data_IF_628476084252
#
_entry.id   IF_628476084252
#
_cell.length_a   1.000
_cell.length_b   1.000
_cell.length_c   1.000
_cell.angle_alpha   90.00
_cell.angle_beta   90.00
_cell.angle_gamma   90.00
#
_symmetry.space_group_name_H-M   'P 1'
#
loop_
_entity.id
_entity.type
_entity.pdbx_description
1 polymer ?
#
# COMPACT_ATOMS: atom_id res chain seq x y z
N UNK A 1 1.24 28.00 -2.27
CA UNK A 1 1.79 26.36 -1.85
C UNK A 1 -0.37 26.25 -1.75
N UNK A 2 -0.24 24.67 -2.80
CA UNK A 2 -1.85 24.25 -2.72
C UNK A 2 -1.70 23.39 -1.59
N UNK A 3 -2.74 23.85 -0.98
CA UNK A 3 -3.11 23.33 0.62
C UNK A 3 -3.74 21.42 0.38
N UNK A 4 -3.12 20.33 0.71
CA UNK A 4 -3.38 19.34 0.65
C UNK A 4 -4.82 19.09 1.03
N UNK A 5 -5.60 18.28 0.54
CA UNK A 5 -7.08 17.99 0.15
C UNK A 5 -6.98 16.76 1.24
N UNK A 6 -7.44 17.25 2.13
CA UNK A 6 -7.26 15.99 3.35
C UNK A 6 -8.38 15.03 2.84
N UNK A 7 -9.74 15.34 2.57
CA UNK A 7 -10.68 14.65 2.15
C UNK A 7 -10.73 13.96 1.24
N UNK A 8 -10.15 14.65 0.19
CA UNK A 8 -9.48 13.62 -1.02
C UNK A 8 -8.67 12.54 -0.84
N UNK A 9 -7.14 12.97 0.18
CA UNK A 9 -6.12 12.10 0.56
C UNK A 9 -7.00 10.82 1.12
N UNK A 10 -8.31 11.09 1.93
CA UNK A 10 -9.10 10.06 2.71
C UNK A 10 -9.91 8.90 1.66
N UNK A 11 -10.90 9.95 0.63
CA UNK A 11 -11.38 9.64 -0.04
C UNK A 11 -10.68 8.51 -1.35
N UNK A 12 -9.39 8.92 -1.78
CA UNK A 12 -8.54 8.17 -2.35
C UNK A 12 -8.20 6.86 -1.65
N UNK A 13 -7.42 7.27 -0.53
CA UNK A 13 -6.71 6.62 0.27
C UNK A 13 -7.06 5.49 0.49
N UNK A 14 -8.64 5.35 0.38
CA UNK A 14 -9.80 4.07 1.42
C UNK A 14 -9.95 3.32 -0.29
N UNK A 15 -9.70 4.32 -1.72
CA UNK A 15 -10.20 3.26 -2.76
C UNK A 15 -8.35 2.43 -3.70
N UNK A 16 -7.49 3.26 -2.83
CA UNK A 16 -5.80 2.41 -2.96
C UNK A 16 -5.77 1.61 -1.85
N UNK A 17 -6.43 1.65 -0.70
CA UNK A 17 -6.19 0.70 0.55
C UNK A 17 -7.50 -0.69 -0.19
N UNK A 18 -8.27 -0.25 -0.74
CA UNK A 18 -9.42 -1.41 -1.16
C UNK A 18 -8.87 -2.32 -2.07
N UNK A 19 -8.49 -0.98 -3.71
CA UNK A 19 -7.69 -2.01 -4.74
C UNK A 19 -6.27 -2.86 -4.10
N UNK A 20 -5.21 -2.22 -3.24
CA UNK A 20 -4.17 -3.03 -2.62
C UNK A 20 -4.68 -3.93 -2.07
N UNK A 21 -5.56 -4.40 -1.32
CA UNK A 21 -6.12 -5.26 -0.36
C UNK A 21 -6.53 -6.30 -1.14
N UNK A 22 -7.30 -6.17 -2.59
CA UNK A 22 -7.33 -7.45 -3.56
C UNK A 22 -6.31 -7.89 -4.16
N UNK A 23 -5.47 -7.02 -4.80
CA UNK A 23 -4.36 -7.24 -5.10
C UNK A 23 -3.21 -8.06 -4.45
N UNK A 24 -3.41 -7.46 -3.02
CA UNK A 24 -2.74 -8.44 -2.21
C UNK A 24 -2.93 -9.74 -1.99
N UNK A 25 -4.45 -10.06 -1.90
CA UNK A 25 -4.80 -11.25 -2.05
C UNK A 25 -4.72 -12.06 -3.10
N UNK A 26 -4.70 -11.54 -4.65
CA UNK A 26 -4.15 -12.25 -5.39
C UNK A 26 -2.80 -12.55 -5.54
N UNK A 27 -2.00 -11.96 -4.77
CA UNK A 27 -0.54 -11.87 -4.79
C UNK A 27 -0.06 -13.11 -3.96
N UNK A 28 -1.43 -13.35 -2.78
CA UNK A 28 -1.21 -14.18 -1.20
C UNK A 28 -1.62 -15.52 -2.02
N UNK A 29 -2.70 -15.61 -3.68
CA UNK A 29 -2.95 -16.81 -3.45
C UNK A 29 -2.21 -17.23 -4.66
N UNK A 30 -1.55 -16.60 -5.29
CA UNK A 30 -0.73 -17.13 -5.84
C UNK A 30 1.12 -17.59 -5.81
N UNK A 31 1.44 -16.52 -4.66
CA UNK A 31 3.05 -16.80 -4.39
C UNK A 31 3.17 -16.84 -2.96
N UNK A 32 2.05 -16.74 -2.71
CA UNK A 32 2.02 -16.92 -0.79
C UNK A 32 2.37 -18.21 -0.20
N UNK A 33 1.61 -19.21 -0.80
CA UNK A 33 1.59 -20.65 -0.71
C UNK A 33 2.21 -21.32 0.82
N UNK A 34 3.19 -20.66 0.58
CA UNK A 34 5.13 -21.19 1.44
C UNK A 34 5.08 -20.19 2.49
N UNK A 35 4.47 -18.66 2.57
CA UNK A 35 4.15 -17.44 3.25
C UNK A 35 3.37 -18.49 4.48
N UNK A 36 1.69 -18.38 3.88
CA UNK A 36 1.05 -18.94 4.31
C UNK A 36 1.07 -20.48 5.75
N UNK A 37 1.81 -21.14 4.95
CA UNK A 37 2.66 -22.20 5.61
C UNK A 37 3.19 -22.18 6.81
N UNK A 38 4.39 -21.30 6.73
CA UNK A 38 5.61 -20.85 7.28
C UNK A 38 4.47 -20.15 8.98
N UNK A 39 3.21 -19.21 8.14
CA UNK A 39 2.48 -19.02 9.69
C UNK A 39 1.70 -19.80 10.27
N UNK A 40 1.73 -19.39 11.87
CA UNK A 40 1.05 -20.45 12.45
C UNK A 40 -0.27 -20.38 12.74
N UNK A 41 -1.20 -21.54 12.51
CA UNK A 41 -2.17 -21.46 12.70
C UNK A 41 -3.82 -20.42 13.32
N UNK A 42 -3.36 -19.86 14.59
CA UNK A 42 -3.93 -19.23 15.06
C UNK A 42 -3.32 -17.42 15.02
N UNK A 43 -2.65 -17.50 13.51
CA UNK A 43 -2.25 -15.94 12.68
C UNK A 43 -3.35 -16.12 11.25
N UNK A 44 -4.04 -17.10 11.31
CA UNK A 44 -5.12 -17.23 10.00
C UNK A 44 -6.75 -17.06 10.57
N UNK A 45 -7.00 -16.27 11.89
CA UNK A 45 -7.64 -16.46 11.99
C UNK A 45 -8.95 -14.88 11.51
N UNK A 46 -10.13 -14.89 11.25
CA UNK A 46 -10.81 -14.13 11.16
C UNK A 46 -10.82 -12.42 11.27
N UNK A 47 -10.03 -12.49 13.09
CA UNK A 47 -9.96 -11.19 13.47
C UNK A 47 -8.47 -10.52 13.13
N UNK A 48 -7.60 -11.63 12.83
CA UNK A 48 -6.42 -11.11 11.99
C UNK A 48 -6.53 -10.56 10.87
N UNK A 49 -7.63 -11.65 10.04
CA UNK A 49 -7.87 -10.50 8.23
C UNK A 49 -8.66 -9.43 8.73
N UNK A 50 -9.83 -9.20 9.54
CA UNK A 50 -9.96 -7.88 9.17
C UNK A 50 -8.99 -6.59 10.22
N UNK A 51 -7.73 -6.96 10.50
CA UNK A 51 -7.15 -6.01 11.55
C UNK A 51 -6.38 -5.61 10.27
N UNK A 52 -5.42 -7.02 9.54
CA UNK A 52 -5.09 -6.98 8.24
C UNK A 52 -5.59 -5.63 7.29
N UNK A 53 -6.89 -6.19 6.91
CA UNK A 53 -7.60 -5.32 6.39
C UNK A 53 -7.54 -3.96 6.11
N UNK A 54 -8.22 -3.72 7.44
CA UNK A 54 -7.79 -2.24 8.35
C UNK A 54 -6.40 -1.36 7.63
N UNK A 55 -5.57 -2.40 8.61
CA UNK A 55 -3.96 -1.95 7.81
C UNK A 55 -3.63 -1.63 6.56
N UNK A 56 -4.34 -2.13 5.79
CA UNK A 56 -4.44 -2.05 4.35
C UNK A 56 -4.78 -0.88 3.89
N UNK A 57 -6.20 -0.49 4.28
CA UNK A 57 -7.00 0.93 4.23
C UNK A 57 -6.01 1.96 4.90
N UNK A 58 -5.29 1.95 5.62
CA UNK A 58 -4.65 3.02 6.53
C UNK A 58 -3.48 3.21 5.55
N UNK A 59 -2.67 2.13 5.13
CA UNK A 59 -1.51 1.87 4.14
C UNK A 59 -1.63 2.30 2.47
N UNK A 60 -2.70 2.37 2.48
CA UNK A 60 -3.83 3.42 1.14
C UNK A 60 -4.02 4.54 1.40
N UNK A 61 -4.29 5.06 2.62
CA UNK A 61 -4.20 6.40 2.62
C UNK A 61 -2.61 7.04 3.00
N UNK A 62 -1.75 6.17 4.01
CA UNK A 62 -0.59 7.32 3.54
C UNK A 62 -0.06 6.75 2.30
N UNK A 63 -0.29 6.10 1.40
CA UNK A 63 0.26 6.15 -0.11
C UNK A 63 -0.78 7.30 -0.87
N UNK A 64 -1.35 7.88 -0.65
CA UNK A 64 -1.91 8.80 -1.15
C UNK A 64 -1.53 10.59 -0.30
N UNK A 65 -1.07 9.96 0.68
CA UNK A 65 -0.80 11.34 1.27
C UNK A 65 0.71 11.76 0.40
N UNK A 66 1.34 9.91 0.65
CA UNK A 66 3.27 10.76 0.27
C UNK A 66 2.64 10.65 -1.09
N UNK A 67 1.55 10.83 -2.32
CA UNK A 67 1.58 11.57 -3.62
C UNK A 67 0.98 12.46 -3.29
N UNK A 68 0.48 13.16 -2.33
CA UNK A 68 -0.48 14.66 -2.16
C UNK A 68 1.43 15.10 -2.07
N UNK A 69 1.96 14.72 -0.59
CA UNK A 69 3.52 15.84 -0.47
C UNK A 69 4.21 15.88 -1.73
N UNK A 70 4.25 14.82 -2.40
CA UNK A 70 5.11 14.77 -3.78
C UNK A 70 4.98 15.47 -5.05
N UNK A 71 3.67 15.67 -5.08
CA UNK A 71 2.94 16.34 -6.57
C UNK A 71 3.21 17.95 -6.50
N UNK A 72 3.42 18.42 -5.47
CA UNK A 72 3.62 19.89 -5.98
C UNK A 72 5.54 20.11 -6.02
N UNK A 73 6.18 19.16 -6.32
CA UNK A 73 7.93 19.15 -6.36
C UNK A 73 7.74 18.53 -7.46
N UNK A 74 7.11 16.92 -8.20
CA UNK A 74 7.10 16.53 -9.04
C UNK A 74 5.90 17.07 -10.38
N UNK A 75 5.14 17.68 -9.60
CA UNK A 75 4.13 17.99 -10.69
C UNK A 75 2.72 17.01 -10.90
N UNK A 76 1.47 17.00 -11.01
CA UNK A 76 0.48 16.45 -10.94
C UNK A 76 0.92 14.83 -12.12
N UNK A 77 1.10 13.38 -11.98
CA UNK A 77 1.02 12.35 -12.98
C UNK A 77 1.32 11.09 -12.63
N UNK A 78 1.21 10.40 -13.45
CA UNK A 78 1.73 9.00 -12.98
C UNK A 78 2.75 9.13 -12.28
N UNK A 79 3.93 8.99 -13.02
CA UNK A 79 5.19 9.28 -12.65
C UNK A 79 5.47 9.34 -10.99
N UNK A 80 4.68 10.75 -10.86
CA UNK A 80 4.74 10.75 -8.82
C UNK A 80 3.64 9.81 -7.92
N UNK A 81 2.73 9.11 -8.85
CA UNK A 81 2.50 8.28 -8.28
C UNK A 81 2.99 6.66 -8.05
N UNK A 82 3.80 6.30 -8.89
CA UNK A 82 5.03 5.30 -8.74
C UNK A 82 5.76 5.64 -8.13
N UNK A 83 6.68 7.28 -7.52
CA UNK A 83 7.55 7.30 -6.81
C UNK A 83 6.53 7.14 -5.24
N UNK A 84 5.70 7.77 -5.02
CA UNK A 84 4.59 7.20 -3.98
C UNK A 84 4.03 5.59 -4.09
N UNK A 85 4.15 5.09 -4.29
CA UNK A 85 4.15 3.67 -4.20
C UNK A 85 5.36 2.97 -4.39
N UNK A 86 6.31 3.21 -5.07
CA UNK A 86 7.76 2.50 -4.44
C UNK A 86 8.61 2.92 -3.04
N UNK A 87 7.71 4.42 -2.69
CA UNK A 87 7.96 4.38 -1.29
C UNK A 87 7.34 3.85 -0.39
N UNK A 88 6.58 3.90 -0.69
CA UNK A 88 5.29 2.93 0.50
C UNK A 88 6.07 1.74 0.72
N UNK A 89 6.08 1.23 -0.70
CA UNK A 89 6.47 -0.48 -0.76
C UNK A 89 7.73 -0.55 0.02
N UNK A 90 8.96 0.34 0.06
CA UNK A 90 10.26 0.31 1.12
C UNK A 90 9.87 -0.06 2.19
N UNK A 91 8.90 0.90 2.81
CA UNK A 91 8.77 1.28 3.71
C UNK A 91 8.18 -0.17 4.77
N UNK A 92 7.01 -0.94 3.43
CA UNK A 92 6.99 -2.02 3.96
C UNK A 92 7.52 -3.09 3.95
N UNK A 93 8.37 -3.15 2.59
CA UNK A 93 9.19 -4.27 2.89
C UNK A 93 10.15 -4.29 4.31
N UNK A 94 10.72 -3.12 4.68
CA UNK A 94 11.78 -2.94 5.54
C UNK A 94 10.59 -3.38 6.98
N UNK A 95 9.89 -3.31 7.48
CA UNK A 95 8.65 -3.84 8.07
C UNK A 95 8.83 -4.77 8.16
N UNK A 96 8.72 -5.83 6.76
CA UNK A 96 8.45 -7.28 6.55
C UNK A 96 10.26 -7.64 6.70
N UNK A 97 10.85 -6.95 6.27
CA UNK A 97 12.36 -8.00 6.57
C UNK A 97 12.55 -7.85 8.12
N UNK A 98 12.51 -7.34 9.01
CA UNK A 98 12.23 -7.20 10.50
C UNK A 98 12.09 -8.90 11.04
N UNK A 99 10.62 -9.43 10.55
CA UNK A 99 10.05 -10.52 10.85
C UNK A 99 10.87 -11.61 10.08
N UNK A 100 11.07 -11.84 9.47
CA UNK A 100 12.68 -12.36 8.50
C UNK A 100 13.84 -12.44 9.58
N UNK A 101 14.38 -11.60 10.44
CA UNK A 101 15.64 -11.36 11.05
C UNK A 101 15.03 -12.62 12.32
N UNK A 102 14.14 -11.75 12.69
CA UNK A 102 13.45 -12.36 13.65
C UNK A 102 13.38 -13.75 14.18
N UNK A 103 13.30 -14.78 12.27
CA UNK A 103 13.15 -15.82 12.19
C UNK A 103 11.60 -16.45 12.37
N UNK A 104 10.82 -15.38 12.18
CA UNK A 104 9.07 -15.91 12.34
C UNK A 104 8.67 -16.15 10.36
N UNK A 105 9.15 -16.24 10.21
CA UNK A 105 9.41 -16.18 8.19
C UNK A 105 10.47 -16.82 7.35
N UNK A 106 10.34 -17.25 6.60
CA UNK A 106 11.41 -18.35 6.06
C UNK A 106 11.93 -17.49 4.83
N UNK A 107 13.10 -17.10 4.48
CA UNK A 107 13.72 -15.97 3.58
C UNK A 107 13.29 -16.22 2.03
N UNK A 108 12.99 -17.43 1.86
CA UNK A 108 12.31 -17.69 0.53
C UNK A 108 11.00 -17.52 0.13
N UNK A 109 10.01 -17.88 1.45
CA UNK A 109 8.55 -17.58 1.85
C UNK A 109 8.52 -15.96 1.22
N UNK A 110 9.61 -15.58 2.07
CA UNK A 110 9.10 -13.68 2.36
C UNK A 110 9.37 -13.41 0.93
N UNK A 111 10.69 -13.98 0.11
CA UNK A 111 11.14 -13.16 -1.19
C UNK A 111 9.71 -13.49 -2.04
N UNK A 112 9.37 -14.94 -1.95
CA UNK A 112 8.29 -15.14 -2.97
C UNK A 112 6.68 -14.18 -3.15
N UNK A 113 6.74 -13.34 -1.73
CA UNK A 113 5.80 -12.37 -1.83
C UNK A 113 6.02 -10.63 -1.92
N UNK A 114 7.02 -10.82 -1.32
CA UNK A 114 7.50 -9.39 -1.33
C UNK A 114 8.06 -9.02 -3.25
N UNK A 115 8.49 -9.28 -4.20
CA UNK A 115 8.73 -9.21 -5.53
C UNK A 115 7.29 -8.86 -6.19
N UNK A 116 5.99 -10.24 -6.17
CA UNK A 116 4.70 -9.62 -6.75
C UNK A 116 4.03 -8.30 -6.36
N UNK A 117 4.42 -8.55 -5.07
CA UNK A 117 3.73 -6.90 -4.24
C UNK A 117 3.93 -5.51 -4.72
N UNK A 118 5.11 -5.43 -5.07
CA UNK A 118 5.87 -4.12 -6.20
C UNK A 118 4.59 -3.71 -6.98
N UNK A 119 5.07 -4.44 -7.91
CA UNK A 119 4.09 -4.04 -9.08
C UNK A 119 2.39 -4.17 -8.72
N UNK A 120 2.16 -4.52 -7.71
CA UNK A 120 0.33 -4.43 -7.26
C UNK A 120 0.16 -3.31 -6.12
N UNK A 121 1.45 -2.62 -5.53
CA UNK A 121 1.34 -1.37 -4.53
C UNK A 121 1.13 -0.28 -5.96
N UNK A 122 2.00 -0.05 -6.65
CA UNK A 122 2.08 0.94 -7.62
C UNK A 122 0.63 0.97 -8.83
N UNK A 123 0.08 -0.32 -9.04
CA UNK A 123 -0.93 0.05 -9.54
C UNK A 123 -2.43 0.28 -8.53
N UNK A 124 -1.87 -0.13 -7.07
CA UNK A 124 -3.27 0.61 -6.20
C UNK A 124 -2.72 2.40 -5.99
N UNK A 125 -1.72 2.65 -5.86
CA UNK A 125 -1.50 4.19 -6.06
C UNK A 125 -1.82 4.99 -6.90
N UNK A 126 -1.47 3.95 -7.91
CA UNK A 126 -2.00 4.53 -9.23
C UNK A 126 -2.85 5.10 -9.50
N UNK A 127 -4.39 3.96 -8.92
CA UNK A 127 -5.93 3.67 -8.98
C UNK A 127 -6.15 4.91 -7.98
N UNK A 128 -5.58 5.41 -6.84
CA UNK A 128 -6.73 6.12 -5.96
C UNK A 128 -5.71 7.43 -6.64
N UNK A 129 -4.71 7.40 -6.96
CA UNK A 129 -3.96 8.93 -7.57
C UNK A 129 -4.58 9.72 -8.93
N UNK A 130 -5.67 8.68 -9.23
CA UNK A 130 -5.95 8.89 -10.75
C UNK A 130 -7.49 9.71 -10.46
N UNK A 131 -8.09 9.45 -8.45
CA UNK A 131 -9.00 10.40 -8.13
C UNK A 131 -8.59 11.24 -7.70
N UNK A 132 -7.42 11.34 -7.45
CA UNK A 132 -7.19 12.39 -6.38
C UNK A 132 -6.95 13.93 -7.37
N UNK A 133 -7.05 15.17 -6.68
CA UNK A 133 -7.50 16.13 -7.73
C UNK A 133 -6.56 17.36 -6.39
N UNK A 134 -6.44 18.17 -6.58
CA UNK A 134 -6.16 19.25 -5.25
C UNK A 134 -7.70 20.19 -5.10
N UNK A 135 -7.40 20.92 -4.06
CA UNK A 135 -8.67 21.44 -3.49
C UNK A 135 -8.78 22.90 -4.35
N UNK A 136 -9.68 23.20 -5.38
CA UNK A 136 -9.34 24.50 -5.91
C UNK A 136 -9.53 25.99 -4.95
N UNK A 137 -8.37 26.63 -4.80
CA UNK A 137 -8.53 27.27 -3.85
C UNK A 137 -9.97 28.59 -4.42
N UNK A 138 -11.22 28.24 -3.75
CA UNK A 138 -12.01 29.47 -4.22
C UNK A 138 -11.48 30.71 -3.96
N UNK A 139 -10.70 31.69 -4.65
CA UNK A 139 -10.55 32.83 -4.55
C UNK A 139 -11.65 33.83 -4.20
N UNK A 140 -12.00 34.44 -3.38
CA UNK A 140 -13.43 35.26 -2.84
C UNK A 140 -12.49 36.60 -3.23
#
# INVERSE_FOLDING_TARGET
MGKINWARVFLCGLVTGFVWSLLSAVALYFFGQAFLQAVQPGMQGGGVKLFLFFTNLAGGIFGIWLYAVLRPHSGPGPKTAVWAGIAWWFIVSLQSSKWVALGFVPIPAAMGLLLPTLPAIILATLAGAWFYREAVEKTN
#
